data_IF_754563726070
#
_entry.id   IF_754563726070
#
_cell.length_a   1.000
_cell.length_b   1.000
_cell.length_c   1.000
_cell.angle_alpha   90.00
_cell.angle_beta   90.00
_cell.angle_gamma   90.00
#
_symmetry.space_group_name_H-M   'P 1'
#
loop_
_entity.id
_entity.type
_entity.pdbx_description
1 polymer ?
#
# COMPACT_ATOMS: atom_id res chain seq x y z
N UNK A 1 -0.39 13.22 -5.56
CA UNK A 1 -1.31 14.83 -6.10
C UNK A 1 -2.86 14.18 -5.86
N UNK A 2 -3.46 15.51 -5.13
CA UNK A 2 -4.80 14.96 -5.27
C UNK A 2 -5.76 14.91 -6.90
N UNK A 3 -6.66 14.38 -7.01
CA UNK A 3 -7.32 14.14 -8.11
C UNK A 3 -8.76 14.57 -8.06
N UNK A 4 -9.67 14.98 -8.44
CA UNK A 4 -11.29 14.53 -9.12
C UNK A 4 -11.51 13.64 -10.25
N UNK A 5 -11.76 12.83 -10.34
CA UNK A 5 -12.46 11.91 -11.43
C UNK A 5 -14.39 12.08 -11.47
N UNK A 6 -14.56 12.04 -12.76
CA UNK A 6 -16.24 12.15 -13.19
C UNK A 6 -16.49 11.94 -14.23
N UNK A 7 -17.29 11.85 -15.06
CA UNK A 7 -18.10 11.56 -16.20
C UNK A 7 -19.17 12.35 -16.66
N UNK A 8 -19.55 12.51 -17.89
CA UNK A 8 -20.63 12.53 -18.28
C UNK A 8 -21.06 11.53 -19.29
N UNK A 9 -22.58 10.93 -18.83
CA UNK A 9 -22.71 9.89 -19.33
C UNK A 9 -24.48 10.10 -20.01
N UNK A 10 -24.66 9.85 -21.46
CA UNK A 10 -25.56 9.74 -22.19
C UNK A 10 -25.61 8.87 -23.08
N UNK A 11 -26.11 8.93 -24.16
CA UNK A 11 -25.51 7.80 -25.41
C UNK A 11 -24.20 7.95 -25.74
N UNK A 12 -23.16 8.98 -25.11
CA UNK A 12 -22.09 8.85 -25.51
C UNK A 12 -21.10 9.58 -23.69
N UNK A 13 -20.41 8.89 -23.45
CA UNK A 13 -19.63 9.24 -22.34
C UNK A 13 -18.21 9.73 -22.24
N UNK A 14 -18.19 10.69 -21.50
CA UNK A 14 -16.72 11.21 -21.71
C UNK A 14 -16.48 11.42 -20.27
N UNK A 15 -15.12 10.61 -20.24
CA UNK A 15 -14.76 10.59 -18.55
C UNK A 15 -13.80 11.91 -18.64
N UNK A 16 -13.49 11.96 -17.34
CA UNK A 16 -12.84 13.61 -17.14
C UNK A 16 -12.19 13.20 -15.75
N UNK A 17 -10.96 13.57 -15.95
CA UNK A 17 -9.72 13.31 -14.80
C UNK A 17 -9.12 15.11 -15.13
N UNK A 18 -9.51 15.90 -13.52
CA UNK A 18 -8.50 16.93 -13.23
C UNK A 18 -7.29 16.52 -12.21
N UNK A 19 -6.40 17.10 -12.40
CA UNK A 19 -4.90 16.56 -11.47
C UNK A 19 -4.42 17.94 -10.98
N UNK A 20 -4.50 18.45 -9.81
CA UNK A 20 -3.60 19.28 -9.08
C UNK A 20 -2.42 19.10 -9.05
N UNK A 21 -1.57 19.98 -9.80
CA UNK A 21 -0.16 20.20 -9.86
C UNK A 21 0.20 20.87 -8.87
N UNK A 22 1.93 20.96 -8.95
CA UNK A 22 2.99 21.44 -7.62
C UNK A 22 3.23 23.24 -8.06
N UNK A 23 3.11 23.32 -9.76
CA UNK A 23 3.23 24.51 -9.89
C UNK A 23 1.77 25.39 -9.54
N UNK A 24 1.15 25.31 -9.36
CA UNK A 24 -0.61 26.31 -9.05
C UNK A 24 -1.16 25.85 -10.07
N UNK A 25 -1.29 24.55 -11.18
CA UNK A 25 -1.96 24.83 -12.46
C UNK A 25 -3.16 23.34 -11.63
N UNK A 26 -4.15 22.85 -13.02
CA UNK A 26 -4.86 21.81 -12.96
C UNK A 26 -4.52 21.43 -14.62
N UNK A 27 -4.62 20.18 -13.92
CA UNK A 27 -4.60 19.20 -15.74
C UNK A 27 -5.78 18.47 -15.84
N UNK A 28 -6.08 18.85 -17.02
CA UNK A 28 -7.78 18.29 -17.34
C UNK A 28 -7.17 16.96 -18.16
N UNK A 29 -7.60 16.07 -18.31
CA UNK A 29 -7.54 14.51 -19.43
C UNK A 29 -8.81 14.28 -19.76
N UNK A 30 -9.16 14.56 -21.07
CA UNK A 30 -10.49 14.27 -21.22
C UNK A 30 -10.79 13.17 -22.54
N UNK A 31 -11.61 12.04 -21.70
CA UNK A 31 -11.90 10.97 -22.96
C UNK A 31 -12.96 10.56 -22.99
N UNK A 32 -13.16 10.50 -24.44
CA UNK A 32 -14.66 9.60 -25.03
C UNK A 32 -14.53 8.24 -24.88
N UNK A 33 -15.64 7.95 -24.26
CA UNK A 33 -15.77 6.15 -23.86
C UNK A 33 -16.64 5.96 -25.12
N UNK A 34 -16.03 4.85 -25.59
CA UNK A 34 -16.64 4.03 -26.83
C UNK A 34 -17.03 3.04 -26.60
N UNK A 35 -16.90 2.75 -25.50
CA UNK A 35 -17.42 0.76 -25.17
C UNK A 35 -19.02 0.94 -25.48
N UNK A 36 -19.91 1.88 -25.54
CA UNK A 36 -21.47 2.07 -26.01
C UNK A 36 -21.12 1.56 -27.16
N UNK A 37 -20.48 1.61 -27.81
CA UNK A 37 -20.32 1.40 -29.63
C UNK A 37 -20.58 2.28 -30.61
N UNK A 38 -20.59 3.89 -29.57
CA UNK A 38 -20.87 5.21 -30.12
C UNK A 38 -19.44 6.15 -30.01
N UNK A 39 -18.78 6.60 -31.18
CA UNK A 39 -18.01 6.96 -31.01
C UNK A 39 -18.71 8.71 -30.94
N UNK A 40 -17.69 9.73 -30.43
CA UNK A 40 -17.87 10.77 -30.25
C UNK A 40 -15.96 11.84 -30.51
N UNK A 41 -16.07 13.00 -31.50
CA UNK A 41 -15.18 13.95 -31.16
C UNK A 41 -14.96 15.27 -29.88
N UNK A 42 -13.83 15.48 -29.75
CA UNK A 42 -13.97 16.72 -28.60
C UNK A 42 -14.09 18.08 -29.26
N UNK A 43 -14.59 19.13 -28.99
CA UNK A 43 -14.55 20.39 -29.45
C UNK A 43 -14.26 21.18 -28.49
N UNK A 44 -15.26 21.53 -27.13
CA UNK A 44 -14.92 22.42 -26.87
C UNK A 44 -15.19 22.24 -25.20
N UNK A 45 -14.96 22.32 -24.11
CA UNK A 45 -14.94 22.25 -22.65
C UNK A 45 -15.11 23.67 -21.88
N UNK A 46 -16.28 23.37 -21.34
CA UNK A 46 -16.80 25.14 -20.23
C UNK A 46 -16.49 24.38 -19.08
N UNK A 47 -16.94 25.54 -18.03
CA UNK A 47 -16.74 25.34 -16.67
C UNK A 47 -16.44 26.50 -15.61
N UNK A 48 -17.29 25.93 -14.74
CA UNK A 48 -17.62 27.22 -13.57
C UNK A 48 -16.55 27.36 -13.00
N UNK A 49 -16.12 28.32 -11.91
CA UNK A 49 -15.55 28.19 -10.85
C UNK A 49 -16.15 28.63 -9.56
N UNK A 50 -15.79 28.20 -8.30
CA UNK A 50 -16.08 28.46 -7.03
C UNK A 50 -16.05 29.95 -6.73
N UNK A 51 -15.18 30.40 -7.73
CA UNK A 51 -14.55 32.06 -7.04
C UNK A 51 -14.61 32.58 -8.81
N UNK A 52 -15.58 33.26 -9.04
CA UNK A 52 -16.09 34.55 -10.67
C UNK A 52 -14.72 35.03 -10.46
N UNK A 53 -13.91 35.61 -9.28
CA UNK A 53 -12.62 36.78 -9.52
C UNK A 53 -11.77 35.79 -10.42
N UNK A 54 -12.06 34.79 -10.05
CA UNK A 54 -10.53 33.91 -10.93
C UNK A 54 -10.58 33.82 -12.15
N UNK A 55 -11.94 34.03 -13.14
CA UNK A 55 -11.99 33.86 -14.34
C UNK A 55 -11.02 35.09 -14.99
N UNK A 56 -10.99 36.22 -14.46
CA UNK A 56 -10.16 37.29 -14.83
C UNK A 56 -8.44 36.78 -14.76
N UNK A 57 -7.72 36.35 -15.40
CA UNK A 57 -6.38 36.38 -15.44
C UNK A 57 -6.35 34.81 -15.31
N UNK A 58 -7.10 34.12 -15.87
CA UNK A 58 -7.18 32.51 -16.27
C UNK A 58 -5.99 32.61 -17.72
N UNK A 59 -5.45 31.68 -18.03
CA UNK A 59 -4.56 31.42 -18.73
C UNK A 59 -4.75 29.90 -19.00
N UNK A 60 -4.87 29.17 -20.71
CA UNK A 60 -4.51 27.68 -20.87
C UNK A 60 -3.44 27.77 -21.64
N UNK A 61 -3.06 26.55 -21.44
CA UNK A 61 -2.04 25.97 -22.69
C UNK A 61 -2.63 23.91 -22.99
N UNK A 62 -2.40 23.74 -23.90
CA UNK A 62 -2.29 22.65 -24.15
C UNK A 62 -1.98 22.02 -26.18
N UNK A 63 -1.72 21.30 -26.08
CA UNK A 63 -1.10 20.86 -27.51
C UNK A 63 -2.49 20.89 -28.87
N UNK A 64 -3.66 20.53 -27.94
CA UNK A 64 -4.65 20.64 -29.06
C UNK A 64 -5.82 21.84 -28.93
N UNK A 65 -5.30 23.26 -28.03
CA UNK A 65 -5.96 23.75 -27.49
C UNK A 65 -5.68 25.01 -28.39
N UNK A 66 -7.23 25.33 -28.98
CA UNK A 66 -7.02 26.01 -30.66
C UNK A 66 -7.85 27.56 -30.23
N UNK A 67 -8.56 27.59 -29.07
CA UNK A 67 -8.91 29.16 -28.76
C UNK A 67 -9.76 29.13 -27.42
N UNK A 68 -9.51 30.26 -26.56
CA UNK A 68 -10.12 30.07 -25.36
C UNK A 68 -11.03 31.73 -25.24
N UNK A 69 -11.97 31.09 -24.14
CA UNK A 69 -12.70 32.59 -23.55
C UNK A 69 -13.18 32.40 -22.42
N UNK A 70 -12.47 33.31 -21.58
CA UNK A 70 -12.44 33.94 -19.85
C UNK A 70 -13.30 34.81 -19.51
N UNK A 71 -14.68 34.53 -19.06
CA UNK A 71 -15.45 35.57 -18.82
C UNK A 71 -16.11 35.70 -17.72
N UNK A 72 -16.35 35.71 -16.60
CA UNK A 72 -17.37 35.34 -15.21
C UNK A 72 -18.55 34.84 -15.77
N UNK A 73 -19.32 34.30 -15.63
CA UNK A 73 -20.93 34.15 -15.89
C UNK A 73 -21.33 34.63 -16.80
N UNK A 74 -20.84 34.67 -17.77
CA UNK A 74 -20.86 35.28 -19.46
C UNK A 74 -20.41 34.09 -20.65
N UNK A 75 -19.53 33.31 -20.99
CA UNK A 75 -19.59 32.30 -21.79
C UNK A 75 -20.04 31.60 -21.91
N UNK A 76 -20.86 31.82 -23.29
CA UNK A 76 -21.96 30.15 -24.15
C UNK A 76 -20.98 29.87 -25.17
N UNK A 77 -20.20 30.85 -25.48
CA UNK A 77 -19.62 30.56 -26.69
C UNK A 77 -17.81 30.71 -26.67
N UNK A 78 -17.16 30.44 -27.46
CA UNK A 78 -15.91 30.86 -28.07
C UNK A 78 -15.53 31.26 -29.09
N UNK A 79 -16.02 31.16 -30.32
CA UNK A 79 -16.10 31.71 -31.56
C UNK A 79 -17.19 31.70 -32.25
N UNK A 80 -17.50 32.01 -33.52
CA UNK A 80 -18.43 32.18 -34.08
C UNK A 80 -19.83 30.94 -34.13
N UNK A 81 -18.91 29.50 -34.05
CA UNK A 81 -19.49 28.03 -34.64
C UNK A 81 -19.55 27.43 -33.44
N UNK A 82 -18.48 27.40 -32.12
CA UNK A 82 -18.45 26.91 -31.14
C UNK A 82 -19.16 27.62 -29.74
N UNK A 83 -19.93 26.68 -29.11
CA UNK A 83 -20.90 27.47 -28.41
C UNK A 83 -21.84 26.01 -27.55
N UNK A 84 -22.46 26.67 -26.19
CA UNK A 84 -22.85 25.95 -25.47
C UNK A 84 -24.06 26.26 -25.24
N UNK A 85 -25.12 27.12 -26.24
CA UNK A 85 -26.08 27.76 -26.20
C UNK A 85 -27.40 26.17 -26.10
N UNK A 86 -28.03 26.18 -25.68
CA UNK A 86 -29.28 24.89 -25.76
C UNK A 86 -30.03 24.89 -24.65
N UNK A 87 -30.21 23.42 -24.22
CA UNK A 87 -30.56 22.59 -22.99
C UNK A 87 -29.76 22.78 -21.85
N UNK A 88 -28.12 23.12 -22.12
CA UNK A 88 -27.28 22.95 -20.95
C UNK A 88 -27.38 24.20 -20.44
N UNK A 89 -27.11 25.48 -21.18
CA UNK A 89 -27.08 26.46 -20.85
C UNK A 89 -28.32 27.45 -20.16
N UNK A 90 -29.29 26.11 -20.53
CA UNK A 90 -30.61 26.54 -19.48
C UNK A 90 -30.65 25.90 -17.73
N UNK A 91 -30.48 24.49 -18.14
CA UNK A 91 -29.74 23.93 -16.81
C UNK A 91 -28.63 24.69 -16.40
N UNK A 92 -27.82 24.74 -16.72
CA UNK A 92 -26.37 25.33 -15.76
C UNK A 92 -26.31 26.73 -15.55
N UNK A 93 -26.87 27.54 -16.62
CA UNK A 93 -26.53 28.64 -16.50
C UNK A 93 -24.82 29.05 -17.80
N UNK A 94 -24.42 30.23 -17.21
CA UNK A 94 -23.97 30.48 -18.09
C UNK A 94 -21.86 30.61 -17.29
N UNK A 95 -21.23 29.90 -18.38
CA UNK A 95 -19.89 29.40 -17.51
C UNK A 95 -18.88 30.76 -17.75
N UNK A 96 -18.26 30.38 -16.91
CA UNK A 96 -16.73 31.16 -16.46
C UNK A 96 -15.75 31.12 -17.12
N UNK A 97 -15.84 30.28 -17.97
CA UNK A 97 -14.12 29.64 -19.00
C UNK A 97 -14.68 28.86 -20.15
N UNK A 98 -14.36 28.47 -20.85
CA UNK A 98 -14.35 28.19 -22.14
C UNK A 98 -13.18 27.85 -22.84
N UNK A 99 -12.98 26.45 -23.41
CA UNK A 99 -11.56 26.18 -23.82
C UNK A 99 -11.96 25.34 -25.24
N UNK A 100 -11.59 25.56 -26.50
CA UNK A 100 -11.68 25.27 -27.68
C UNK A 100 -10.60 24.22 -27.78
N UNK A 101 -11.15 23.23 -28.73
CA UNK A 101 -9.93 21.98 -29.25
C UNK A 101 -10.16 21.66 -31.05
N UNK A 102 -8.77 21.12 -31.07
CA UNK A 102 -9.23 20.42 -32.88
C UNK A 102 -10.00 21.15 -34.06
N UNK A 103 -8.97 21.78 -34.48
CA UNK A 103 -9.06 22.50 -36.03
C UNK A 103 -7.40 21.73 -36.75
N UNK A 104 -7.96 21.39 -37.67
CA UNK A 104 -9.35 20.96 -38.80
C UNK A 104 -9.55 19.43 -38.02
N UNK A 105 -9.34 18.40 -37.49
CA UNK A 105 -9.18 17.20 -36.90
C UNK A 105 -9.47 17.39 -35.16
N UNK A 106 -10.70 17.24 -34.41
CA UNK A 106 -11.05 17.31 -33.50
C UNK A 106 -10.99 15.60 -32.98
N UNK A 107 -9.86 15.53 -31.98
CA UNK A 107 -9.68 14.13 -31.01
C UNK A 107 -10.79 14.01 -29.83
N UNK A 108 -10.69 12.18 -30.11
CA UNK A 108 -11.76 12.04 -29.38
C UNK A 108 -11.29 11.72 -27.55
N UNK A 109 -9.53 12.19 -27.66
CA UNK A 109 -8.91 12.63 -26.55
C UNK A 109 -7.85 13.19 -26.39
N UNK A 110 -8.37 14.52 -25.41
CA UNK A 110 -7.06 15.11 -25.05
C UNK A 110 -6.96 16.05 -23.90
N UNK A 111 -5.92 16.45 -23.74
CA UNK A 111 -5.40 17.30 -22.45
C UNK A 111 -5.18 18.45 -22.25
N UNK A 112 -5.59 19.58 -21.53
CA UNK A 112 -4.98 21.03 -21.59
C UNK A 112 -4.99 21.63 -20.09
N UNK A 113 -4.42 22.04 -19.68
CA UNK A 113 -3.63 23.35 -18.64
C UNK A 113 -4.30 24.30 -18.21
N UNK A 114 -5.39 24.69 -17.66
CA UNK A 114 -5.70 26.19 -17.24
C UNK A 114 -4.47 26.66 -16.02
N UNK A 115 -3.98 27.03 -15.95
CA UNK A 115 -3.12 28.21 -14.87
C UNK A 115 -4.19 29.69 -14.79
N UNK A 116 -3.46 30.35 -14.10
CA UNK A 116 -3.87 31.77 -13.78
C UNK A 116 -2.43 32.31 -13.66
N UNK A 117 -2.54 33.98 -13.69
CA UNK A 117 -1.30 34.97 -13.74
C UNK A 117 -0.76 34.53 -12.50
N UNK A 118 -1.48 35.05 -11.63
CA UNK A 118 -1.09 35.53 -10.06
C UNK A 118 -1.65 34.95 -8.74
N UNK A 119 -2.87 33.63 -9.08
CA UNK A 119 -2.94 32.87 -7.82
C UNK A 119 -2.62 31.14 -8.37
N UNK A 120 -2.59 30.68 -7.29
CA UNK A 120 -2.56 29.14 -7.81
C UNK A 120 -4.22 28.37 -7.83
N UNK A 121 -4.36 27.75 -8.63
CA UNK A 121 -5.04 26.95 -9.12
C UNK A 121 -5.44 25.78 -7.92
N UNK A 122 -6.19 25.17 -7.29
CA UNK A 122 -6.85 24.21 -6.73
C UNK A 122 -8.16 23.13 -7.29
N UNK A 123 -8.08 22.11 -7.06
CA UNK A 123 -9.37 21.84 -6.72
C UNK A 123 -10.41 22.20 -6.14
N UNK A 124 -10.34 22.46 -5.09
CA UNK A 124 -11.15 23.63 -4.41
C UNK A 124 -12.20 24.78 -5.19
N UNK A 125 -11.50 25.22 -6.25
CA UNK A 125 -12.21 26.13 -7.33
C UNK A 125 -12.98 25.66 -7.64
N UNK A 126 -12.78 24.19 -8.12
CA UNK A 126 -14.00 23.35 -9.44
C UNK A 126 -14.41 22.38 -8.81
N UNK A 127 -14.86 22.18 -7.24
CA UNK A 127 -15.36 21.02 -6.60
C UNK A 127 -16.71 21.66 -6.60
N UNK A 128 -18.06 20.70 -6.86
CA UNK A 128 -19.64 21.13 -6.91
C UNK A 128 -19.63 22.23 -7.92
N UNK A 129 -18.77 22.32 -8.80
CA UNK A 129 -19.22 23.77 -10.13
C UNK A 129 -19.64 22.62 -11.35
N UNK A 130 -20.01 23.61 -12.33
CA UNK A 130 -20.89 23.30 -12.99
C UNK A 130 -19.51 23.08 -14.31
N UNK A 131 -20.28 22.39 -15.45
CA UNK A 131 -19.16 21.73 -16.73
C UNK A 131 -20.39 21.65 -18.12
N UNK A 132 -19.63 22.01 -19.29
CA UNK A 132 -20.22 21.46 -20.27
C UNK A 132 -19.20 21.17 -21.18
N UNK A 133 -19.29 20.48 -21.96
CA UNK A 133 -18.72 19.98 -23.22
C UNK A 133 -19.63 19.89 -24.62
N UNK A 134 -19.09 20.13 -25.64
CA UNK A 134 -19.23 20.06 -27.13
C UNK A 134 -18.70 19.21 -27.90
N UNK A 135 -19.42 18.08 -28.54
CA UNK A 135 -19.46 17.32 -29.32
C UNK A 135 -19.71 17.01 -30.86
N UNK A 136 -18.90 17.83 -31.65
CA UNK A 136 -19.74 18.50 -33.04
C UNK A 136 -19.82 17.07 -34.06
N UNK A 137 -19.28 16.06 -33.68
CA UNK A 137 -19.44 14.66 -34.50
C UNK A 137 -19.47 13.69 -33.85
N UNK A 138 -20.73 12.93 -33.57
CA UNK A 138 -21.23 11.98 -33.18
C UNK A 138 -22.17 10.87 -33.77
N UNK A 139 -22.09 9.83 -33.56
CA UNK A 139 -22.49 8.51 -34.06
C UNK A 139 -21.86 7.40 -34.08
N UNK A 140 -22.34 6.08 -34.60
CA UNK A 140 -21.82 4.80 -34.80
C UNK A 140 -20.46 4.45 -34.79
N UNK A 141 -19.66 3.96 -34.13
CA UNK A 141 -18.12 3.70 -33.92
C UNK A 141 -17.29 3.86 -35.14
N UNK A 142 -17.85 2.56 -35.88
CA UNK A 142 -17.66 2.45 -37.18
C UNK A 142 -19.00 3.37 -38.71
N UNK A 143 -19.65 4.09 -38.29
CA UNK A 143 -20.58 4.47 -39.07
C UNK A 143 -20.57 6.02 -39.27
N UNK A 144 -21.51 6.62 -39.81
CA UNK A 144 -21.66 7.66 -39.91
C UNK A 144 -21.85 8.98 -38.68
N UNK A 145 -20.76 9.56 -38.25
CA UNK A 145 -21.24 10.26 -37.13
C UNK A 145 -21.37 12.54 -37.65
N UNK A 146 -23.13 12.17 -38.11
CA UNK A 146 -23.51 13.28 -38.53
C UNK A 146 -24.18 14.26 -37.48
N UNK A 147 -24.68 13.85 -36.47
CA UNK A 147 -25.18 14.21 -35.15
C UNK A 147 -24.13 15.17 -34.42
N UNK A 148 -24.47 16.48 -33.52
CA UNK A 148 -23.63 17.08 -32.50
C UNK A 148 -24.68 16.79 -31.26
N UNK A 149 -23.73 16.98 -29.70
CA UNK A 149 -23.75 16.19 -28.57
C UNK A 149 -23.85 17.76 -28.08
N UNK A 150 -24.48 17.88 -27.02
CA UNK A 150 -23.61 18.81 -25.94
C UNK A 150 -24.50 18.14 -24.47
N UNK A 151 -23.16 18.14 -23.66
CA UNK A 151 -23.81 17.64 -22.56
C UNK A 151 -22.74 18.55 -21.36
N UNK A 152 -23.77 18.42 -20.33
CA UNK A 152 -23.35 18.89 -18.90
C UNK A 152 -23.67 18.53 -17.67
N UNK A 153 -23.15 19.00 -16.95
CA UNK A 153 -22.96 18.42 -15.74
C UNK A 153 -22.38 18.90 -14.71
N UNK A 154 -22.25 18.08 -13.11
CA UNK A 154 -21.73 19.24 -11.70
C UNK A 154 -20.34 18.31 -11.40
N UNK A 155 -19.64 18.77 -11.31
CA UNK A 155 -18.21 18.24 -10.81
C UNK A 155 -18.60 17.38 -9.15
N UNK A 156 -17.93 16.54 -8.28
CA UNK A 156 -18.01 15.92 -7.56
C UNK A 156 -17.65 17.55 -6.31
N UNK A 157 -18.28 16.72 -5.25
CA UNK A 157 -17.84 18.01 -3.94
C UNK A 157 -16.81 17.61 -3.14
N UNK A 158 -15.81 16.49 -3.29
CA UNK A 158 -14.99 16.10 -2.54
C UNK A 158 -14.15 15.31 -3.89
N UNK A 159 -12.88 15.61 -3.54
CA UNK A 159 -11.60 15.00 -4.59
C UNK A 159 -11.65 13.41 -4.44
N UNK A 160 -10.90 12.43 -5.56
CA UNK A 160 -10.31 11.30 -4.87
C UNK A 160 -10.08 11.21 -4.05
N UNK A 161 -10.02 10.02 -2.87
CA UNK A 161 -8.78 9.71 -2.16
C UNK A 161 -7.80 8.90 -2.94
N UNK A 162 -6.69 9.38 -2.47
CA UNK A 162 -5.80 8.74 -3.33
C UNK A 162 -5.66 7.42 -2.57
N UNK A 163 -5.46 5.90 -3.48
CA UNK A 163 -5.62 4.81 -3.00
C UNK A 163 -4.53 4.53 -2.01
N UNK A 164 -5.46 3.79 -0.94
CA UNK A 164 -4.48 3.63 0.42
C UNK A 164 -3.61 2.96 -0.26
N UNK A 165 -2.57 2.80 0.81
CA UNK A 165 -1.23 2.36 0.39
C UNK A 165 -1.37 0.91 0.23
N UNK A 166 -0.76 0.27 -0.17
CA UNK A 166 -1.13 -1.45 -0.13
C UNK A 166 -0.23 -1.55 0.70
N UNK A 167 -1.40 -2.79 2.50
CA UNK A 167 -0.20 -2.76 3.56
C UNK A 167 0.59 -4.37 3.01
N UNK A 168 1.78 -4.09 3.42
CA UNK A 168 2.67 -5.45 3.07
C UNK A 168 3.11 -5.68 4.35
N UNK A 169 2.31 -6.90 4.39
CA UNK A 169 2.94 -7.31 5.93
C UNK A 169 4.14 -8.73 5.41
N UNK A 170 5.08 -8.76 6.32
CA UNK A 170 5.98 -9.84 6.01
C UNK A 170 6.20 -10.44 7.95
N UNK A 171 6.22 -11.58 7.21
CA UNK A 171 6.28 -12.53 8.88
C UNK A 171 7.80 -12.43 8.48
N UNK A 172 8.12 -12.77 9.60
CA UNK A 172 9.49 -12.87 10.04
C UNK A 172 9.92 -14.69 10.98
N UNK A 173 11.23 -15.14 10.58
CA UNK A 173 11.05 -16.15 10.72
C UNK A 173 11.23 -16.53 12.43
N UNK A 174 11.02 -17.30 13.63
CA UNK A 174 10.71 -17.66 14.64
C UNK A 174 11.38 -19.04 15.48
N UNK A 175 11.73 -18.79 15.75
CA UNK A 175 12.60 -20.31 16.72
C UNK A 175 11.92 -20.72 18.18
N UNK A 176 11.94 -21.78 18.66
CA UNK A 176 11.58 -22.56 19.81
C UNK A 176 12.20 -23.58 20.09
N UNK A 177 12.87 -23.74 21.26
CA UNK A 177 13.49 -24.61 22.39
C UNK A 177 12.48 -25.44 22.93
N UNK A 178 13.06 -27.01 22.64
CA UNK A 178 12.12 -27.77 23.68
C UNK A 178 13.23 -29.30 23.77
N UNK A 179 11.61 -30.25 24.86
CA UNK A 179 12.52 -31.13 25.31
C UNK A 179 11.98 -32.30 24.44
N UNK A 180 12.41 -33.95 24.55
CA UNK A 180 12.43 -34.95 24.00
C UNK A 180 10.80 -35.62 24.23
N UNK A 181 10.55 -35.13 25.67
CA UNK A 181 9.28 -35.94 25.90
C UNK A 181 8.36 -34.68 26.64
N UNK A 182 8.66 -33.57 25.70
CA UNK A 182 7.37 -32.46 25.61
C UNK A 182 6.21 -33.13 25.78
N UNK A 183 4.99 -32.67 26.44
CA UNK A 183 3.99 -32.74 26.23
C UNK A 183 3.03 -31.06 26.11
N UNK A 184 1.49 -30.97 25.35
CA UNK A 184 0.92 -29.74 25.27
C UNK A 184 1.12 -29.40 26.52
N UNK A 185 0.47 -28.28 26.98
CA UNK A 185 0.67 -27.34 28.49
C UNK A 185 -0.85 -27.79 28.60
N UNK A 186 -1.34 -28.29 29.59
CA UNK A 186 -2.35 -28.37 30.55
C UNK A 186 -3.28 -27.20 31.23
N UNK A 187 -2.53 -26.47 31.66
CA UNK A 187 -3.04 -25.03 32.20
C UNK A 187 -3.24 -24.06 31.16
N UNK A 188 -2.98 -24.21 30.08
CA UNK A 188 -2.74 -23.24 29.18
C UNK A 188 -1.93 -21.98 29.22
N UNK A 189 -0.18 -22.40 29.58
CA UNK A 189 0.49 -21.96 29.27
C UNK A 189 0.99 -22.03 27.78
N UNK A 190 1.61 -21.47 27.23
CA UNK A 190 2.11 -21.62 26.18
C UNK A 190 3.70 -21.46 25.98
N UNK A 191 3.89 -22.03 25.32
CA UNK A 191 5.76 -21.97 24.79
C UNK A 191 6.38 -20.78 24.21
N UNK A 192 7.42 -20.47 25.10
CA UNK A 192 8.32 -19.45 24.98
C UNK A 192 9.34 -19.24 23.81
N UNK A 193 9.23 -18.03 22.89
CA UNK A 193 10.05 -18.42 21.54
C UNK A 193 11.90 -18.05 22.52
N UNK A 194 12.43 -18.87 21.59
CA UNK A 194 14.19 -18.76 22.12
C UNK A 194 14.20 -16.88 22.28
N UNK A 195 13.53 -16.23 21.55
CA UNK A 195 14.63 -15.13 21.76
C UNK A 195 13.68 -14.15 22.99
N UNK A 196 12.59 -14.78 23.59
CA UNK A 196 11.92 -14.43 24.78
C UNK A 196 10.46 -14.30 24.43
N UNK A 197 10.20 -13.66 23.56
CA UNK A 197 8.80 -13.16 22.99
C UNK A 197 7.56 -14.42 23.23
N UNK A 198 6.67 -14.22 23.25
CA UNK A 198 5.30 -14.62 23.94
C UNK A 198 4.31 -15.45 22.82
N UNK A 199 5.06 -14.82 21.46
CA UNK A 199 4.01 -14.87 20.43
C UNK A 199 5.20 -14.83 18.78
N UNK A 200 4.73 -15.67 17.84
CA UNK A 200 5.22 -15.13 16.60
C UNK A 200 5.54 -14.06 16.03
N UNK A 201 4.21 -13.31 16.53
CA UNK A 201 3.76 -12.25 15.21
C UNK A 201 4.58 -11.16 16.01
N UNK A 202 5.36 -10.83 17.23
CA UNK A 202 6.00 -9.84 17.50
C UNK A 202 7.63 -9.23 17.15
N UNK A 203 8.13 -9.87 16.33
CA UNK A 203 9.19 -9.70 15.47
C UNK A 203 8.32 -9.50 14.24
N UNK A 204 7.26 -9.65 13.76
CA UNK A 204 6.54 -9.23 12.14
C UNK A 204 6.61 -7.91 11.75
N UNK A 205 6.11 -7.48 10.78
CA UNK A 205 6.35 -5.78 10.09
C UNK A 205 5.23 -6.09 9.31
N UNK A 206 4.53 -4.95 9.71
CA UNK A 206 3.46 -4.45 8.99
C UNK A 206 4.46 -3.06 8.06
N UNK A 207 3.99 -2.53 6.72
CA UNK A 207 4.00 -1.70 5.95
C UNK A 207 3.10 -1.26 5.14
N UNK A 208 2.63 0.16 6.21
CA UNK A 208 1.67 0.51 5.27
C UNK A 208 1.46 2.04 4.65
N UNK A 209 2.75 2.17 3.80
CA UNK A 209 3.49 3.34 3.59
C UNK A 209 3.81 4.73 4.32
N UNK A 210 3.69 3.85 5.88
CA UNK A 210 3.67 4.81 7.33
C UNK A 210 5.43 4.51 7.61
N UNK A 211 5.87 4.99 8.54
CA UNK A 211 6.96 4.71 9.47
C UNK A 211 6.85 3.52 10.52
N UNK A 212 5.76 2.83 10.37
CA UNK A 212 4.89 2.23 11.29
C UNK A 212 5.39 0.79 10.86
N UNK A 213 6.28 -0.03 11.22
CA UNK A 213 6.75 -1.26 10.99
C UNK A 213 6.51 -2.74 12.35
N UNK A 214 5.56 -2.29 12.88
CA UNK A 214 4.79 -3.63 13.69
C UNK A 214 3.84 -3.68 13.38
N UNK A 215 3.84 -5.54 13.13
CA UNK A 215 2.33 -5.97 13.23
C UNK A 215 1.41 -6.40 13.89
N UNK A 216 0.18 -5.83 13.95
CA UNK A 216 -0.66 -5.83 14.78
C UNK A 216 -2.25 -6.74 14.45
N UNK A 217 -1.94 -7.75 13.49
CA UNK A 217 -3.09 -8.69 12.94
C UNK A 217 -2.44 -9.95 13.22
N UNK A 218 -3.69 -11.09 13.20
CA UNK A 218 -3.41 -12.54 13.42
C UNK A 218 -2.87 -13.04 12.43
N UNK A 219 -2.29 -14.53 13.24
CA UNK A 219 -1.78 -15.99 12.20
C UNK A 219 -3.29 -16.12 11.58
N UNK A 220 -2.84 -16.23 10.21
CA UNK A 220 -4.15 -16.34 9.37
C UNK A 220 -4.30 -18.20 9.49
N UNK A 221 -3.37 -18.71 8.95
CA UNK A 221 -2.40 -20.19 9.19
C UNK A 221 -1.91 -20.74 8.99
N UNK A 222 -2.05 -21.91 9.72
CA UNK A 222 -1.18 -23.05 10.13
C UNK A 222 -0.64 -24.03 8.80
N UNK A 223 0.72 -24.51 8.99
CA UNK A 223 0.89 -25.23 7.82
C UNK A 223 0.25 -25.06 6.74
N UNK A 224 -0.06 -23.69 5.85
CA UNK A 224 -0.29 -23.44 4.80
C UNK A 224 -2.25 -23.64 4.59
N UNK A 225 -2.38 -24.30 6.09
CA UNK A 225 -4.81 -24.47 5.96
C UNK A 225 -4.58 -23.27 7.35
N UNK A 226 -5.54 -22.17 7.00
CA UNK A 226 -6.28 -21.52 7.35
C UNK A 226 -7.33 -22.31 8.22
N UNK A 227 -7.65 -23.92 7.99
CA UNK A 227 -8.84 -23.96 9.04
C UNK A 227 -7.69 -24.86 10.25
N UNK A 228 -6.44 -24.99 10.53
CA UNK A 228 -5.60 -25.24 11.19
C UNK A 228 -5.13 -24.56 12.23
N UNK A 229 -5.77 -23.34 12.51
CA UNK A 229 -5.40 -22.25 13.46
C UNK A 229 -6.13 -22.67 14.29
N UNK A 230 -5.31 -22.98 16.01
CA UNK A 230 -5.67 -23.47 16.80
C UNK A 230 -6.49 -24.89 16.65
N UNK A 231 -5.77 -25.38 16.10
CA UNK A 231 -5.65 -26.99 16.10
C UNK A 231 -4.53 -27.77 15.97
N UNK A 232 -4.28 -28.93 16.56
CA UNK A 232 -3.32 -29.51 16.21
C UNK A 232 -2.61 -29.76 15.26
N UNK A 233 -1.22 -29.92 14.51
CA UNK A 233 -0.66 -29.53 13.33
C UNK A 233 0.36 -30.37 13.61
N UNK A 234 0.88 -31.29 12.59
CA UNK A 234 2.09 -31.85 12.86
C UNK A 234 3.19 -30.98 12.44
N UNK A 235 4.65 -31.17 12.50
CA UNK A 235 5.51 -30.62 12.38
C UNK A 235 6.36 -31.56 11.09
N UNK A 236 6.96 -31.45 10.38
CA UNK A 236 7.61 -31.89 8.99
C UNK A 236 8.65 -33.28 9.28
N UNK A 237 9.46 -33.42 10.40
CA UNK A 237 10.04 -34.46 11.39
C UNK A 237 8.91 -34.57 12.19
N UNK A 238 8.00 -35.32 12.83
CA UNK A 238 7.55 -35.43 13.88
C UNK A 238 7.44 -34.30 15.18
N UNK A 239 6.27 -34.56 15.84
CA UNK A 239 6.14 -33.76 16.34
C UNK A 239 5.01 -33.05 16.34
N UNK A 240 3.84 -32.42 17.33
CA UNK A 240 2.34 -31.99 17.45
C UNK A 240 2.85 -30.43 17.92
N UNK A 241 2.29 -29.55 17.29
CA UNK A 241 2.04 -27.87 17.48
C UNK A 241 0.83 -27.51 17.41
N UNK A 242 -0.17 -26.37 18.17
CA UNK A 242 -1.36 -26.04 18.45
C UNK A 242 -0.66 -24.37 17.82
N UNK A 243 -0.81 -23.84 17.08
CA UNK A 243 -0.55 -22.26 16.89
C UNK A 243 -1.85 -21.27 17.02
N UNK A 244 -2.29 -20.51 17.56
CA UNK A 244 -3.46 -19.75 18.19
C UNK A 244 -3.57 -18.59 17.27
N UNK A 245 -4.54 -17.83 17.01
CA UNK A 245 -4.54 -16.56 16.08
C UNK A 245 -3.79 -15.46 16.79
N UNK A 246 -4.08 -14.99 17.85
CA UNK A 246 -3.16 -14.63 18.56
C UNK A 246 -1.21 -14.17 18.09
N UNK A 247 -0.83 -15.74 17.75
CA UNK A 247 0.60 -16.05 17.31
C UNK A 247 1.30 -16.72 18.74
N UNK A 248 0.47 -17.06 19.77
CA UNK A 248 1.17 -18.11 20.90
C UNK A 248 1.05 -19.48 20.46
N UNK A 249 2.24 -20.27 20.82
CA UNK A 249 2.02 -21.92 20.16
C UNK A 249 2.44 -22.63 21.41
N UNK A 250 1.85 -23.84 21.35
CA UNK A 250 1.96 -25.03 22.30
C UNK A 250 2.61 -26.20 21.48
N UNK A 251 3.62 -26.78 21.86
CA UNK A 251 4.22 -28.11 21.00
C UNK A 251 4.50 -29.18 21.92
N UNK A 252 4.31 -30.20 21.54
CA UNK A 252 3.77 -31.62 22.21
C UNK A 252 5.48 -32.48 21.36
N UNK A 253 5.74 -33.25 21.47
CA UNK A 253 6.98 -34.14 21.18
C UNK A 253 6.50 -35.80 21.00
N UNK A 254 5.19 -35.92 21.34
CA UNK A 254 4.11 -37.32 21.35
C UNK A 254 4.90 -38.33 21.29
N UNK A 255 6.37 -38.27 21.84
CA UNK A 255 6.91 -39.94 21.76
C UNK A 255 7.26 -40.22 20.60
N UNK A 256 7.76 -38.88 19.39
CA UNK A 256 8.12 -38.96 18.14
C UNK A 256 9.82 -38.85 17.98
N UNK A 257 10.40 -38.35 19.32
CA UNK A 257 11.73 -37.84 20.01
C UNK A 257 12.20 -39.00 20.78
N UNK A 258 11.32 -39.72 20.86
CA UNK A 258 11.79 -40.88 22.67
C UNK A 258 13.31 -41.92 22.15
N UNK A 259 13.84 -41.73 21.17
CA UNK A 259 14.64 -42.83 20.06
C UNK A 259 15.87 -41.93 20.14
N UNK A 260 15.94 -40.73 20.80
CA UNK A 260 17.03 -40.07 20.22
C UNK A 260 18.24 -40.63 22.00
N UNK A 261 19.70 -40.44 21.36
CA UNK A 261 20.74 -40.45 22.17
C UNK A 261 21.28 -39.01 22.43
N UNK A 262 21.48 -39.30 23.72
CA UNK A 262 22.31 -38.19 24.71
C UNK A 262 23.09 -36.89 23.49
N UNK A 263 23.15 -36.10 23.85
CA UNK A 263 23.69 -34.64 23.11
C UNK A 263 23.22 -35.05 20.84
N UNK A 264 22.11 -35.73 20.84
CA UNK A 264 21.48 -35.86 19.54
C UNK A 264 20.41 -34.43 19.41
N UNK A 265 20.46 -33.50 18.35
CA UNK A 265 19.83 -32.47 18.21
C UNK A 265 18.90 -32.89 17.03
N UNK A 266 17.58 -32.76 16.78
CA UNK A 266 16.94 -33.28 15.61
C UNK A 266 15.74 -31.94 15.41
N UNK A 267 16.00 -31.74 14.41
CA UNK A 267 15.02 -30.18 13.79
C UNK A 267 13.73 -30.98 13.16
N UNK A 268 12.33 -30.52 13.62
CA UNK A 268 11.30 -30.22 12.96
C UNK A 268 10.69 -29.46 13.02
N UNK A 269 9.93 -28.48 11.82
CA UNK A 269 9.29 -27.14 11.87
C UNK A 269 7.63 -27.28 11.29
N UNK A 270 7.32 -26.21 11.59
CA UNK A 270 5.86 -26.03 10.69
C UNK A 270 5.71 -24.11 10.54
N UNK A 271 5.22 -24.17 9.31
CA UNK A 271 4.73 -22.91 8.72
C UNK A 271 3.81 -22.14 9.61
N UNK A 272 3.54 -20.78 9.38
CA UNK A 272 2.65 -20.34 9.56
C UNK A 272 2.32 -18.74 8.49
N UNK A 273 1.38 -18.31 8.05
CA UNK A 273 0.79 -17.17 7.53
C UNK A 273 0.25 -16.02 8.50
N UNK A 274 0.35 -14.92 8.13
CA UNK A 274 -0.69 -13.66 8.76
C UNK A 274 -1.04 -12.83 7.65
N UNK A 275 -2.48 -12.20 7.88
CA UNK A 275 -2.76 -11.51 7.00
C UNK A 275 -2.05 -10.59 6.21
N UNK A 276 -2.82 -10.42 4.85
CA UNK A 276 -2.17 -9.95 3.56
C UNK A 276 -0.39 -10.08 3.84
N UNK A 277 0.32 -11.11 4.17
CA UNK A 277 1.52 -11.35 4.55
C UNK A 277 2.08 -11.70 2.61
N UNK A 278 3.36 -11.11 2.32
CA UNK A 278 3.63 -12.01 1.36
C UNK A 278 4.67 -12.99 1.18
N UNK A 279 5.14 -13.10 2.45
CA UNK A 279 5.98 -14.48 2.62
C UNK A 279 5.56 -15.30 3.69
N UNK A 280 5.02 -16.38 3.90
CA UNK A 280 4.64 -17.06 5.20
C UNK A 280 5.46 -18.04 5.05
N UNK A 281 6.45 -17.86 6.04
CA UNK A 281 7.37 -18.85 6.16
C UNK A 281 8.19 -18.81 8.18
N UNK A 282 7.32 -18.99 9.06
CA UNK A 282 7.58 -19.48 9.81
C UNK A 282 8.59 -20.79 9.98
N UNK A 283 9.89 -20.79 10.76
CA UNK A 283 10.30 -21.88 10.41
C UNK A 283 10.85 -22.24 12.49
N UNK A 284 9.57 -22.58 12.63
CA UNK A 284 9.91 -23.14 13.68
C UNK A 284 10.89 -24.16 14.21
N UNK A 285 12.20 -23.62 14.37
CA UNK A 285 13.21 -25.30 14.91
C UNK A 285 13.03 -25.63 16.10
N UNK A 286 13.02 -26.78 16.19
CA UNK A 286 12.61 -27.26 17.68
C UNK A 286 14.35 -28.21 17.58
N UNK A 287 15.03 -28.16 18.86
CA UNK A 287 16.60 -28.65 19.09
C UNK A 287 15.70 -29.30 20.57
N UNK A 288 15.79 -30.54 20.28
CA UNK A 288 15.64 -31.60 21.25
C UNK A 288 16.62 -31.81 22.06
N UNK A 289 16.75 -32.15 23.38
CA UNK A 289 17.96 -32.34 24.19
C UNK A 289 17.42 -34.02 24.97
N UNK A 290 17.51 -34.50 24.35
CA UNK A 290 18.02 -36.03 25.34
C UNK A 290 19.10 -36.11 26.44
N UNK A 291 18.36 -36.15 27.27
CA UNK A 291 19.11 -36.11 28.72
C UNK A 291 18.64 -37.59 29.37
N UNK A 292 19.94 -38.65 29.69
CA UNK A 292 19.44 -40.41 29.55
C UNK A 292 19.91 -39.80 31.41
N UNK A 293 18.85 -39.24 31.95
CA UNK A 293 18.07 -39.86 33.58
C UNK A 293 19.18 -39.20 34.98
N UNK A 294 18.25 -39.23 35.72
CA UNK A 294 18.58 -38.63 37.14
C UNK A 294 18.28 -37.94 37.91
N UNK A 295 16.96 -38.10 38.53
CA UNK A 295 16.31 -36.85 39.32
C UNK A 295 16.64 -35.57 39.52
N UNK A 296 16.77 -34.44 39.48
CA UNK A 296 16.50 -32.84 40.16
C UNK A 296 17.57 -32.84 41.41
N UNK A 297 18.56 -32.33 41.25
CA UNK A 297 19.28 -31.66 42.39
C UNK A 297 19.92 -30.39 41.73
N UNK A 298 19.09 -29.03 42.31
CA UNK A 298 19.14 -27.38 41.98
C UNK A 298 20.97 -27.36 42.30
N UNK A 299 22.18 -27.32 41.59
CA UNK A 299 23.12 -26.50 41.89
C UNK A 299 23.29 -25.72 40.54
N UNK A 300 23.52 -24.28 40.59
CA UNK A 300 23.74 -23.47 39.43
C UNK A 300 25.33 -24.32 39.06
N UNK A 301 25.69 -25.13 37.86
CA UNK A 301 27.32 -24.84 37.34
C UNK A 301 27.49 -23.71 36.60
N UNK A 302 28.15 -22.61 37.31
CA UNK A 302 28.51 -21.23 36.22
C UNK A 302 29.19 -22.22 34.94
N UNK A 303 29.34 -21.77 33.78
CA UNK A 303 29.43 -21.84 32.43
C UNK A 303 31.37 -22.43 32.87
N UNK A 304 32.33 -23.00 32.22
CA UNK A 304 33.68 -23.55 32.14
C UNK A 304 34.24 -22.05 32.08
N UNK A 305 34.94 -21.66 32.55
CA UNK A 305 35.56 -20.31 32.08
C UNK A 305 36.84 -20.55 31.00
N UNK A 306 36.99 -19.54 30.64
CA UNK A 306 38.15 -19.83 29.26
C UNK A 306 39.14 -20.21 29.41
N UNK A 307 40.32 -20.86 28.82
CA UNK A 307 41.80 -21.14 28.72
C UNK A 307 42.32 -20.48 29.62
N UNK A 308 42.72 -20.95 30.67
CA UNK A 308 43.88 -20.29 31.68
C UNK A 308 45.00 -19.59 30.52
N UNK A 309 45.40 -18.43 30.14
CA UNK A 309 46.72 -18.67 29.66
C UNK A 309 47.56 -18.59 30.55
N UNK A 310 49.09 -19.51 30.32
CA UNK A 310 49.96 -19.80 31.11
C UNK A 310 50.64 -18.99 32.16
N UNK A 311 50.29 -18.72 33.66
CA UNK A 311 51.36 -18.27 34.98
C UNK A 311 52.87 -18.69 34.31
N UNK A 312 53.68 -18.17 33.55
CA UNK A 312 54.82 -17.95 34.04
C UNK A 312 55.18 -16.56 35.01
N UNK A 313 55.68 -17.57 36.43
CA UNK A 313 56.56 -16.98 37.48
C UNK A 313 57.16 -18.66 37.70
N UNK A 314 58.94 -17.98 37.66
CA UNK A 314 59.67 -18.77 38.42
C UNK A 314 60.18 -17.97 39.82
N UNK A 315 60.25 -18.19 40.92
CA UNK A 315 60.37 -17.90 42.29
C UNK A 315 61.80 -18.09 42.26
N UNK A 316 62.46 -16.67 43.09
CA UNK A 316 64.05 -16.87 42.79
C UNK A 316 64.81 -17.46 43.69
N UNK A 317 66.60 -17.15 43.26
CA UNK A 317 67.42 -17.41 43.76
C UNK A 317 68.22 -16.33 44.33
N UNK A 318 69.25 -16.17 45.63
CA UNK A 318 70.22 -15.22 45.65
C UNK A 318 71.87 -15.33 44.77
N UNK A 319 72.49 -14.18 44.47
CA UNK A 319 73.66 -13.49 44.74
C UNK A 319 73.99 -12.41 44.13
N UNK A 320 74.25 -11.57 44.60
CA UNK A 320 75.37 -10.04 44.57
C UNK A 320 75.84 -9.15 43.08
N UNK A 321 75.04 -8.14 43.70
CA UNK A 321 76.77 -6.93 43.44
C UNK A 321 75.91 -6.01 43.13
N UNK A 322 76.58 -4.75 43.81
CA UNK A 322 77.22 -3.27 43.05
C UNK A 322 76.60 -2.44 42.22
N UNK A 323 76.40 -1.08 42.26
CA UNK A 323 76.55 -0.14 41.86
C UNK A 323 75.26 0.57 40.89
N UNK A 324 75.58 2.09 40.54
CA UNK A 324 75.73 3.54 40.93
C UNK A 324 75.14 4.14 40.39
N UNK A 325 74.88 5.25 40.83
CA UNK A 325 74.83 6.77 40.20
C UNK A 325 73.61 7.08 39.07
N UNK A 326 73.39 8.40 39.62
CA UNK A 326 72.78 9.30 38.95
C UNK A 326 71.70 9.20 37.94
#
# INVERSE_FOLDING_TARGET
MASLTFAFTDTVGVSITVTEQYNGTLLFALDVDDSAGTAADLNAWYFDLADDSLASGLTVSGADVTDDNFEANKVTKIDAFTNMNGEVVKEYGKFDGGVQFGHPASPPSTSFVPGHDTVALTLNDILAQDFGISLPSVGELDGARQDSMKLGGTAPDIPDQPPEPERVNTANSDILEDFADKTFSTDGTTDILFDGSSTVITNDTSFDGTDEFIYTGDVSAANNDPGAVAQVVMGDNGGELIMCANGTVDFSANGDFDDQTVSQEELTSCSYAIEGGVRPRLTSTFLVWAMTGGAASSSLATPPGAPLLGRTTPSGRRHQSSNSSV
#
